data_IF_132174736722
#
_entry.id   IF_132174736722
#
_cell.length_a   1.000
_cell.length_b   1.000
_cell.length_c   1.000
_cell.angle_alpha   90.00
_cell.angle_beta   90.00
_cell.angle_gamma   90.00
#
_symmetry.space_group_name_H-M   'P 1'
#
loop_
_entity.id
_entity.type
_entity.pdbx_description
1 polymer ?
#
# COMPACT_ATOMS: atom_id res chain seq x y z
N UNK A 1 40.74 -28.63 -13.48
CA UNK A 1 39.91 -28.86 -11.70
C UNK A 1 39.82 -27.39 -11.62
N UNK A 2 38.71 -26.47 -12.49
CA UNK A 2 37.13 -26.56 -12.42
C UNK A 2 36.83 -26.80 -11.17
N UNK A 3 35.85 -25.34 -10.60
CA UNK A 3 35.19 -24.88 -10.10
C UNK A 3 35.10 -24.94 -8.41
N UNK A 4 35.90 -23.71 -8.29
CA UNK A 4 35.68 -23.57 -6.49
C UNK A 4 36.25 -21.88 -6.76
N UNK A 5 35.48 -21.09 -7.18
CA UNK A 5 35.93 -19.54 -7.15
C UNK A 5 34.94 -18.97 -7.94
N UNK A 6 33.56 -18.76 -7.96
CA UNK A 6 32.56 -18.16 -8.49
C UNK A 6 31.22 -18.01 -8.38
N UNK A 7 30.83 -17.73 -6.64
CA UNK A 7 29.67 -17.94 -6.09
C UNK A 7 29.42 -17.02 -4.88
N UNK A 8 29.88 -16.03 -4.85
CA UNK A 8 29.88 -15.04 -4.22
C UNK A 8 28.86 -13.75 -5.16
N UNK A 9 27.86 -12.83 -4.66
CA UNK A 9 27.85 -11.46 -5.20
C UNK A 9 26.50 -11.14 -6.65
N UNK A 10 25.97 -12.52 -6.46
CA UNK A 10 24.37 -12.16 -6.46
C UNK A 10 23.80 -12.94 -4.98
N UNK A 11 23.47 -12.20 -4.66
CA UNK A 11 22.62 -13.30 -3.20
C UNK A 11 21.69 -13.69 -3.85
N UNK A 12 21.24 -14.92 -3.53
CA UNK A 12 20.39 -15.78 -4.80
C UNK A 12 18.55 -15.33 -3.95
N UNK A 13 18.09 -14.68 -4.56
CA UNK A 13 16.66 -14.44 -4.58
C UNK A 13 16.25 -15.77 -4.12
N UNK A 14 15.73 -15.64 -3.14
CA UNK A 14 14.90 -16.96 -2.36
C UNK A 14 13.38 -16.42 -3.07
N UNK A 15 13.44 -18.08 -3.70
CA UNK A 15 11.71 -18.22 -4.00
C UNK A 15 10.79 -18.69 -3.00
N UNK A 16 10.33 -18.37 -2.50
CA UNK A 16 9.28 -18.88 -1.60
C UNK A 16 8.60 -20.61 -2.20
N UNK A 17 8.23 -21.49 -1.48
CA UNK A 17 7.91 -22.82 -1.90
C UNK A 17 6.65 -22.32 -2.56
N UNK A 18 5.77 -23.22 -3.93
CA UNK A 18 4.74 -23.15 -4.78
C UNK A 18 3.77 -23.16 -3.99
N UNK A 19 4.04 -24.02 -2.75
CA UNK A 19 2.65 -24.13 -2.05
C UNK A 19 2.18 -22.76 -1.43
N UNK A 20 3.17 -21.99 -0.95
CA UNK A 20 3.32 -20.52 -0.03
C UNK A 20 2.98 -19.79 -1.20
N UNK A 21 2.82 -19.83 -2.50
CA UNK A 21 2.48 -18.78 -3.30
C UNK A 21 1.17 -18.84 -3.99
N UNK A 22 0.35 -20.17 -3.87
CA UNK A 22 -0.64 -21.21 -3.60
C UNK A 22 -1.53 -20.37 -3.10
N UNK A 23 -1.26 -20.68 -1.15
CA UNK A 23 -1.62 -20.13 -0.57
C UNK A 23 -1.90 -18.41 -0.37
N UNK A 24 -1.23 -17.47 -1.23
CA UNK A 24 -1.10 -16.05 -1.22
C UNK A 24 -2.32 -15.70 -2.14
N UNK A 25 -2.31 -16.43 -3.30
CA UNK A 25 -3.39 -16.51 -4.29
C UNK A 25 -4.30 -16.61 -3.99
N UNK A 26 -4.57 -17.32 -2.99
CA UNK A 26 -6.19 -18.05 -2.44
C UNK A 26 -6.14 -16.90 -1.07
N UNK A 27 -5.37 -16.75 -0.29
CA UNK A 27 -5.98 -15.53 0.69
C UNK A 27 -6.23 -14.09 -0.25
N UNK A 28 -5.67 -13.76 -1.02
CA UNK A 28 -5.86 -12.52 -2.05
C UNK A 28 -7.28 -12.74 -2.41
N UNK A 29 -7.63 -13.73 -3.32
CA UNK A 29 -9.22 -13.66 -3.76
C UNK A 29 -10.10 -13.99 -2.89
N UNK A 30 -9.99 -14.85 -1.60
CA UNK A 30 -10.40 -14.78 -0.32
C UNK A 30 -10.68 -13.14 0.27
N UNK A 31 -10.30 -12.69 0.26
CA UNK A 31 -9.80 -11.04 0.59
C UNK A 31 -10.57 -10.05 -0.12
N UNK A 32 -10.22 -10.32 -1.70
CA UNK A 32 -11.12 -9.09 -2.72
C UNK A 32 -12.31 -9.65 -2.40
N UNK A 33 -12.97 -10.89 -2.16
CA UNK A 33 -14.35 -10.96 -2.07
C UNK A 33 -15.02 -10.95 -1.09
N UNK A 34 -14.43 -10.62 0.24
CA UNK A 34 -14.76 -10.92 1.70
C UNK A 34 -15.49 -9.18 1.76
N UNK A 35 -16.31 -9.31 2.90
CA UNK A 35 -17.15 -8.08 3.57
C UNK A 35 -16.04 -7.74 4.15
N UNK A 36 -15.83 -6.57 4.62
CA UNK A 36 -14.94 -5.34 5.29
C UNK A 36 -15.34 -5.85 6.67
N UNK A 37 -13.85 -6.51 7.07
CA UNK A 37 -14.24 -6.48 8.76
C UNK A 37 -14.38 -5.38 9.87
N UNK A 38 -14.94 -6.12 10.47
CA UNK A 38 -16.00 -5.42 11.94
C UNK A 38 -14.59 -5.45 12.88
N UNK A 39 -13.59 -5.53 12.69
CA UNK A 39 -12.66 -5.61 13.98
C UNK A 39 -12.22 -4.63 14.66
N UNK A 40 -12.50 -4.53 16.21
CA UNK A 40 -12.11 -3.49 16.33
C UNK A 40 -13.29 -2.23 16.35
N UNK A 41 -13.98 -2.41 15.43
CA UNK A 41 -15.55 -1.86 15.44
C UNK A 41 -16.72 -2.11 15.89
N UNK A 42 -16.91 -1.28 16.49
CA UNK A 42 -18.82 -1.28 17.33
C UNK A 42 -19.39 0.02 16.78
N UNK A 43 -21.19 -0.56 16.74
CA UNK A 43 -21.79 0.16 17.04
C UNK A 43 -22.29 0.40 18.54
N UNK A 44 -22.60 1.67 19.06
CA UNK A 44 -22.80 2.25 20.71
C UNK A 44 -23.58 3.68 20.31
N UNK A 45 -24.64 3.29 21.54
CA UNK A 45 -25.64 4.50 21.15
C UNK A 45 -24.75 5.28 22.40
N UNK A 46 -25.60 7.07 22.87
CA UNK A 46 -25.40 7.72 23.53
C UNK A 46 -26.40 8.23 23.95
N UNK A 47 -27.07 8.24 25.13
CA UNK A 47 -28.39 9.09 25.65
C UNK A 47 -27.14 10.32 26.27
N UNK A 48 -28.19 11.41 25.81
CA UNK A 48 -28.40 13.02 26.11
C UNK A 48 -29.87 13.07 26.02
N UNK A 49 -30.04 14.91 26.73
CA UNK A 49 -31.30 15.50 26.80
C UNK A 49 -31.88 15.85 25.07
N UNK A 50 -30.97 16.13 24.50
CA UNK A 50 -31.57 16.48 23.12
C UNK A 50 -31.88 14.58 22.58
N UNK A 51 -32.05 13.51 23.24
CA UNK A 51 -32.55 12.30 22.37
C UNK A 51 -31.20 11.15 22.22
N UNK A 52 -31.55 10.56 21.75
CA UNK A 52 -30.20 9.28 21.51
C UNK A 52 -29.75 9.52 20.21
N UNK A 53 -28.84 9.13 20.12
CA UNK A 53 -27.45 9.48 19.39
C UNK A 53 -26.54 7.99 19.12
N UNK A 54 -26.40 7.47 17.66
CA UNK A 54 -25.45 6.60 17.55
C UNK A 54 -24.08 7.20 17.08
N UNK A 55 -22.96 6.33 17.62
CA UNK A 55 -21.74 6.24 17.45
C UNK A 55 -20.91 5.02 16.79
N UNK A 56 -19.94 5.06 16.08
CA UNK A 56 -19.46 4.22 15.27
C UNK A 56 -17.69 4.28 16.15
N UNK A 57 -17.53 3.57 17.53
CA UNK A 57 -16.84 3.23 17.99
C UNK A 57 -15.50 2.31 17.85
N UNK A 58 -14.15 2.75 17.53
CA UNK A 58 -13.02 2.64 16.78
C UNK A 58 -11.94 1.92 18.02
N UNK A 59 -11.57 0.86 18.37
CA UNK A 59 -10.70 0.41 19.30
C UNK A 59 -9.16 0.15 18.35
N UNK A 60 -8.48 0.53 18.86
CA UNK A 60 -6.92 0.73 18.71
C UNK A 60 -5.91 -0.08 19.70
N UNK A 61 -5.32 -1.37 20.08
CA UNK A 61 -4.94 -1.20 21.19
C UNK A 61 -5.48 -1.21 22.33
N UNK A 62 -5.12 -0.21 23.30
CA UNK A 62 -6.20 0.03 24.55
C UNK A 62 -6.69 1.36 24.37
N UNK A 63 -6.33 1.98 23.52
CA UNK A 63 -6.99 3.63 22.78
C UNK A 63 -8.26 3.40 22.08
N UNK A 64 -9.79 3.45 22.76
CA UNK A 64 -10.72 3.94 22.08
C UNK A 64 -11.44 5.20 21.92
N UNK A 65 -11.85 5.28 20.69
CA UNK A 65 -12.86 6.88 19.55
C UNK A 65 -13.87 6.22 19.65
N UNK A 66 -14.85 7.43 19.15
CA UNK A 66 -15.82 7.00 19.03
C UNK A 66 -16.57 8.35 17.85
N UNK A 67 -17.08 8.19 16.56
CA UNK A 67 -17.72 9.07 15.48
C UNK A 67 -18.85 8.64 15.53
N UNK A 68 -19.43 10.17 15.60
CA UNK A 68 -20.86 10.51 15.49
C UNK A 68 -21.52 10.48 14.61
N UNK A 69 -22.39 9.42 14.39
CA UNK A 69 -23.39 8.90 12.96
C UNK A 69 -24.11 10.02 12.85
N UNK A 70 -25.24 10.05 13.64
CA UNK A 70 -26.26 10.47 13.61
C UNK A 70 -27.91 10.17 14.97
N UNK A 71 -28.25 11.19 14.96
CA UNK A 71 -29.58 10.72 15.70
C UNK A 71 -29.96 9.45 15.65
N UNK A 72 -30.54 8.67 16.59
CA UNK A 72 -31.74 7.32 16.34
C UNK A 72 -32.84 7.41 15.31
N UNK A 73 -32.53 7.22 14.22
CA UNK A 73 -33.49 7.50 13.33
C UNK A 73 -33.76 5.80 12.96
N UNK A 74 -34.82 5.53 12.04
CA UNK A 74 -35.18 4.48 11.25
C UNK A 74 -34.18 3.89 10.26
N UNK A 75 -33.82 4.82 9.42
CA UNK A 75 -32.51 4.26 8.23
C UNK A 75 -30.94 4.47 8.69
N UNK A 76 -31.11 4.62 9.45
CA UNK A 76 -29.41 4.71 10.56
C UNK A 76 -29.34 2.97 10.98
N UNK A 77 -31.14 2.68 11.99
CA UNK A 77 -30.31 1.21 12.59
C UNK A 77 -30.75 0.63 11.51
N UNK A 78 -31.15 0.77 10.29
CA UNK A 78 -32.02 -0.32 9.38
C UNK A 78 -30.49 -0.36 8.65
N UNK A 79 -29.42 1.02 8.51
CA UNK A 79 -28.04 0.32 7.80
C UNK A 79 -27.09 -0.20 9.28
N UNK A 80 -27.18 0.17 10.53
CA UNK A 80 -26.23 -0.66 11.13
C UNK A 80 -26.41 -2.01 11.62
N UNK A 81 -27.73 -2.33 11.38
CA UNK A 81 -28.26 -3.69 11.32
C UNK A 81 -27.92 -4.43 9.99
N UNK A 82 -28.24 -3.67 9.22
CA UNK A 82 -27.72 -4.25 7.68
C UNK A 82 -26.04 -4.95 7.71
N UNK A 83 -25.40 -3.99 8.35
CA UNK A 83 -23.94 -4.04 8.30
C UNK A 83 -23.36 -5.30 9.50
N UNK A 84 -23.62 -4.89 10.16
CA UNK A 84 -23.76 -6.52 11.29
C UNK A 84 -23.91 -7.44 11.02
N UNK A 85 -25.19 -7.95 10.07
CA UNK A 85 -25.73 -8.97 9.64
C UNK A 85 -24.56 -9.42 8.82
N UNK A 86 -24.24 -8.74 8.06
CA UNK A 86 -22.75 -9.15 6.92
C UNK A 86 -21.54 -9.02 7.40
N UNK A 87 -21.03 -8.44 8.79
CA UNK A 87 -20.48 -9.06 9.52
C UNK A 87 -20.16 -10.51 10.31
N UNK A 88 -21.54 -10.76 10.86
CA UNK A 88 -21.82 -11.96 10.86
C UNK A 88 -21.55 -12.81 10.31
N UNK A 89 -22.18 -12.68 8.90
CA UNK A 89 -22.52 -13.91 7.76
C UNK A 89 -20.54 -13.94 7.75
N UNK A 90 -19.91 -12.77 7.51
CA UNK A 90 -18.83 -13.16 6.69
C UNK A 90 -17.53 -13.63 8.12
N UNK A 91 -18.01 -14.10 9.31
CA UNK A 91 -17.32 -14.37 9.98
C UNK A 91 -16.52 -15.85 10.21
N UNK A 92 -17.28 -17.03 9.73
CA UNK A 92 -16.51 -18.39 9.09
C UNK A 92 -15.55 -18.13 8.05
N UNK A 93 -16.10 -17.04 6.74
CA UNK A 93 -14.64 -16.69 5.98
C UNK A 93 -13.13 -16.09 6.57
N UNK A 94 -14.02 -15.04 7.30
CA UNK A 94 -12.84 -14.37 8.25
C UNK A 94 -11.73 -15.82 9.09
N UNK A 95 -12.32 -16.68 9.52
CA UNK A 95 -11.63 -17.47 10.54
C UNK A 95 -10.73 -18.61 9.24
N UNK A 96 -11.52 -19.17 8.19
CA UNK A 96 -10.62 -19.67 7.20
C UNK A 96 -9.58 -18.81 6.51
N UNK A 97 -9.50 -17.34 6.42
CA UNK A 97 -8.63 -16.97 6.39
C UNK A 97 -7.18 -16.25 7.28
N UNK A 98 -7.65 -16.17 8.36
CA UNK A 98 -7.03 -16.39 9.54
C UNK A 98 -6.13 -17.56 9.34
N UNK A 99 -6.82 -19.06 8.76
CA UNK A 99 -6.28 -19.96 9.06
C UNK A 99 -4.67 -20.06 7.81
N UNK A 100 -5.10 -19.49 6.41
CA UNK A 100 -4.42 -19.24 5.66
C UNK A 100 -3.54 -18.20 6.25
N UNK A 101 -3.44 -17.32 6.52
CA UNK A 101 -2.62 -16.16 6.94
C UNK A 101 -1.36 -16.99 8.17
N UNK A 102 -1.86 -17.92 8.76
CA UNK A 102 -1.18 -18.87 9.51
C UNK A 102 -0.21 -19.77 8.66
N UNK A 103 -0.79 -20.23 7.95
CA UNK A 103 0.15 -21.27 7.08
C UNK A 103 0.98 -20.09 5.76
N UNK A 104 0.65 -19.29 5.47
CA UNK A 104 1.71 -18.24 4.82
C UNK A 104 2.60 -18.02 5.87
N UNK A 105 2.63 -17.44 6.92
CA UNK A 105 3.36 -16.98 7.78
C UNK A 105 4.35 -18.16 8.01
N UNK A 106 4.17 -19.20 8.31
CA UNK A 106 5.04 -20.56 8.35
C UNK A 106 5.36 -21.24 7.30
N UNK A 107 4.95 -20.95 6.16
CA UNK A 107 5.62 -20.82 4.42
C UNK A 107 6.43 -19.88 4.80
N UNK A 108 6.72 -18.88 5.71
CA UNK A 108 7.60 -17.73 5.58
C UNK A 108 7.44 -16.74 4.08
N UNK A 109 6.43 -16.62 4.30
CA UNK A 109 5.54 -15.39 3.59
C UNK A 109 6.23 -14.19 4.26
N UNK A 110 6.50 -12.90 3.87
CA UNK A 110 6.72 -11.75 4.50
C UNK A 110 5.62 -10.95 5.48
N UNK A 111 6.09 -10.89 6.21
CA UNK A 111 4.96 -9.99 6.80
C UNK A 111 5.71 -8.54 7.73
N UNK A 112 4.95 -8.22 8.36
CA UNK A 112 5.04 -6.78 8.99
C UNK A 112 5.18 -6.45 10.58
N UNK A 113 6.03 -6.21 10.80
CA UNK A 113 5.75 -6.25 12.45
C UNK A 113 4.52 -5.78 13.29
N UNK A 114 3.63 -5.88 14.25
CA UNK A 114 2.74 -6.03 14.17
C UNK A 114 2.11 -4.57 14.47
N UNK A 115 2.68 -3.82 15.10
CA UNK A 115 2.73 -2.22 15.22
C UNK A 115 2.16 -1.63 14.11
N UNK A 116 3.38 -1.77 12.98
CA UNK A 116 3.06 -1.87 11.65
C UNK A 116 1.40 -2.07 10.79
N UNK A 117 1.74 -3.76 11.13
CA UNK A 117 0.21 -4.07 10.82
C UNK A 117 -0.70 -3.56 11.18
N UNK A 118 -1.19 -3.34 12.05
CA UNK A 118 -1.99 -2.51 12.70
C UNK A 118 -2.18 -1.31 12.08
N UNK A 119 -1.30 -0.25 11.60
CA UNK A 119 -1.49 0.92 10.93
C UNK A 119 -2.13 0.56 9.76
N UNK A 120 -1.69 -0.52 8.97
CA UNK A 120 -2.54 -0.61 7.78
C UNK A 120 -3.32 -1.22 7.98
N UNK A 121 -4.05 -1.95 8.67
CA UNK A 121 -5.37 -2.48 9.26
C UNK A 121 -6.37 -1.46 9.52
N UNK A 122 -5.91 -0.74 9.99
CA UNK A 122 -6.43 0.53 10.42
C UNK A 122 -6.83 1.53 9.08
N UNK A 123 -5.84 1.71 8.02
CA UNK A 123 -6.62 2.40 7.02
C UNK A 123 -7.11 1.27 6.09
N UNK A 124 -7.27 -0.33 6.04
CA UNK A 124 -8.18 -0.89 5.67
C UNK A 124 -9.61 -0.61 5.91
N UNK A 125 -9.62 -0.76 6.87
CA UNK A 125 -11.15 -0.57 7.73
C UNK A 125 -11.60 0.71 7.43
N UNK A 126 -10.35 2.17 7.66
CA UNK A 126 -11.18 3.47 7.15
C UNK A 126 -11.33 3.25 5.63
N UNK A 127 -11.09 2.30 5.07
CA UNK A 127 -12.15 2.70 3.35
C UNK A 127 -10.75 3.27 2.77
N UNK A 128 -9.46 3.30 2.95
CA UNK A 128 -8.42 4.17 2.13
C UNK A 128 -7.83 3.40 1.04
N UNK A 129 -7.93 2.33 0.96
CA UNK A 129 -7.27 1.45 -0.26
C UNK A 129 -8.58 1.25 -1.08
N UNK A 130 -9.87 0.98 -0.81
CA UNK A 130 -11.11 1.01 -1.32
C UNK A 130 -11.50 2.56 -2.44
N UNK A 131 -11.12 3.50 -1.65
CA UNK A 131 -10.79 4.76 -2.23
C UNK A 131 -9.55 5.21 -3.13
N UNK A 132 -9.39 4.41 -3.61
CA UNK A 132 -8.19 4.08 -4.62
C UNK A 132 -7.45 4.56 -3.88
N UNK A 133 -6.99 4.54 -2.74
CA UNK A 133 -4.99 5.11 -1.58
C UNK A 133 -4.69 4.22 -2.29
N UNK A 134 -3.18 4.39 -2.07
CA UNK A 134 -2.13 3.22 -2.76
C UNK A 134 -1.29 3.00 -2.10
N UNK A 135 -0.48 2.55 -0.93
CA UNK A 135 0.60 1.96 -0.34
C UNK A 135 1.90 2.21 -1.42
N UNK A 136 2.95 3.01 -0.88
CA UNK A 136 3.89 3.26 -1.48
C UNK A 136 5.49 3.18 -0.65
N UNK A 137 6.23 3.09 -0.92
CA UNK A 137 7.74 3.29 -0.41
C UNK A 137 8.19 1.66 -0.15
N UNK A 138 8.65 1.60 1.43
CA UNK A 138 9.49 0.54 1.95
C UNK A 138 8.59 -1.06 2.13
N UNK A 139 7.19 -0.32 2.43
CA UNK A 139 6.43 -1.44 3.08
C UNK A 139 5.82 -1.48 1.87
N UNK A 140 5.50 -1.25 0.47
CA UNK A 140 5.01 -1.76 -0.57
C UNK A 140 5.73 -2.96 -1.03
N UNK A 141 7.08 -2.54 -1.15
CA UNK A 141 7.89 -3.36 -1.45
C UNK A 141 8.30 -4.01 -0.82
N UNK A 142 8.12 -4.44 0.90
CA UNK A 142 7.87 -5.57 1.65
C UNK A 142 6.87 -6.68 1.19
N UNK A 143 5.89 -5.78 0.87
CA UNK A 143 4.46 -6.57 0.36
C UNK A 143 4.54 -6.78 -1.04
N UNK A 144 5.26 -6.79 -1.87
CA UNK A 144 5.28 -7.29 -3.16
C UNK A 144 5.94 -8.26 -3.44
N UNK A 145 7.41 -8.25 -2.31
CA UNK A 145 7.70 -9.99 -2.16
C UNK A 145 7.04 -11.24 -2.13
N UNK A 146 5.55 -10.80 -1.43
CA UNK A 146 4.46 -12.26 -1.31
C UNK A 146 3.72 -12.40 -2.77
N UNK A 147 3.38 -10.75 -3.42
CA UNK A 147 3.10 -11.12 -4.46
C UNK A 147 3.79 -11.99 -5.81
N UNK A 148 5.34 -11.48 -5.76
CA UNK A 148 5.96 -12.06 -6.50
C UNK A 148 6.48 -13.23 -5.95
N UNK A 149 5.92 -14.07 -5.08
CA UNK A 149 6.54 -15.17 -5.16
C UNK A 149 8.07 -15.12 -3.85
N UNK A 150 8.81 -13.85 -3.49
CA UNK A 150 10.11 -13.91 -2.86
C UNK A 150 10.14 -13.74 -1.72
N UNK A 151 11.46 -13.85 -1.41
CA UNK A 151 12.30 -13.19 -0.51
C UNK A 151 13.13 -12.40 -0.49
N UNK A 152 13.08 -11.33 -0.10
CA UNK A 152 14.39 -9.93 -0.49
C UNK A 152 15.39 -10.22 0.33
N UNK A 153 16.32 -10.36 -0.28
CA UNK A 153 17.95 -10.10 0.63
C UNK A 153 18.26 -9.31 1.62
N UNK A 154 17.52 -8.01 0.94
CA UNK A 154 18.07 -7.08 1.83
C UNK A 154 17.05 -6.60 3.03
N UNK A 155 18.16 -6.09 3.93
CA UNK A 155 16.90 -5.87 5.32
C UNK A 155 15.86 -4.92 4.92
N UNK A 156 14.87 -5.59 5.16
CA UNK A 156 13.42 -4.51 5.20
C UNK A 156 13.35 -4.05 6.70
N UNK A 157 14.66 -3.40 6.82
CA UNK A 157 14.25 -2.20 8.16
C UNK A 157 13.29 -1.06 7.66
N UNK A 158 11.77 -1.19 7.99
CA UNK A 158 10.81 -0.89 7.95
C UNK A 158 10.81 0.86 8.33
N UNK A 159 10.53 1.48 7.50
CA UNK A 159 10.52 2.64 7.93
C UNK A 159 9.15 3.28 8.32
N UNK A 160 9.45 3.93 9.76
CA UNK A 160 8.36 4.41 10.95
C UNK A 160 7.49 5.56 10.03
N UNK A 161 7.87 5.87 8.57
CA UNK A 161 6.73 6.23 8.33
C UNK A 161 6.06 5.70 7.13
N UNK A 162 4.74 5.31 7.17
CA UNK A 162 4.15 4.72 5.73
C UNK A 162 3.48 6.13 4.84
N UNK A 163 3.77 5.67 3.06
CA UNK A 163 3.27 6.63 2.86
C UNK A 163 2.19 5.91 2.07
N UNK A 164 1.06 6.81 1.54
CA UNK A 164 -0.39 6.77 0.84
C UNK A 164 -0.46 8.01 -0.14
N UNK A 165 0.01 7.40 -1.72
CA UNK A 165 -0.24 7.56 -2.29
C UNK A 165 -1.87 7.65 -2.81
N UNK A 166 -2.45 8.97 -2.84
CA UNK A 166 -3.63 9.33 -3.08
C UNK A 166 -4.12 10.06 -4.55
N UNK A 167 -4.16 9.44 -5.71
CA UNK A 167 -5.00 9.68 -6.88
C UNK A 167 -5.81 11.08 -6.98
N UNK A 168 -5.17 12.12 -7.77
CA UNK A 168 -6.11 13.16 -7.60
C UNK A 168 -7.26 13.41 -8.96
N UNK A 169 -7.90 12.62 -8.55
CA UNK A 169 -9.27 11.70 -8.83
C UNK A 169 -10.58 11.75 -8.05
N UNK A 170 -11.72 12.88 -7.86
CA UNK A 170 -12.49 12.49 -7.56
C UNK A 170 -13.11 10.69 -7.52
N UNK A 171 -12.79 10.62 -6.56
CA UNK A 171 -13.95 8.88 -5.86
C UNK A 171 -15.39 9.77 -5.69
N UNK A 172 -16.04 9.18 -6.56
CA UNK A 172 -17.14 9.63 -6.29
C UNK A 172 -17.93 8.56 -5.35
N UNK A 173 -17.74 9.25 -3.96
CA UNK A 173 -18.15 8.68 -2.99
C UNK A 173 -19.24 7.84 -2.76
N UNK A 174 -20.40 8.46 -3.67
CA UNK A 174 -21.57 7.41 -3.80
C UNK A 174 -21.56 6.53 -4.94
N UNK A 175 -20.55 6.46 -5.98
CA UNK A 175 -20.48 5.18 -6.44
C UNK A 175 -19.37 4.07 -5.52
N UNK A 176 -18.25 4.57 -5.06
CA UNK A 176 -17.71 3.88 -4.23
C UNK A 176 -18.35 3.34 -2.79
N UNK A 177 -19.55 4.15 -2.34
CA UNK A 177 -20.48 3.40 -1.30
C UNK A 177 -21.45 2.94 -1.78
N UNK A 178 -22.07 2.82 -3.20
CA UNK A 178 -22.74 1.66 -3.86
C UNK A 178 -22.78 0.72 -4.17
N UNK A 179 -21.41 0.39 -4.79
CA UNK A 179 -20.62 -0.59 -4.77
C UNK A 179 -20.21 -1.16 -3.59
N UNK A 180 -20.15 -0.46 -2.49
CA UNK A 180 -19.89 -0.87 -1.05
C UNK A 180 -21.66 -1.03 -0.68
N UNK A 181 -22.39 -1.42 -1.40
CA UNK A 181 -23.78 -1.35 -0.73
C UNK A 181 -24.09 -2.71 0.54
N UNK A 182 -22.95 -2.40 1.21
CA UNK A 182 -22.55 -3.54 2.00
C UNK A 182 -21.97 -2.96 3.36
N UNK A 183 -22.19 -1.89 4.27
CA UNK A 183 -22.21 -1.49 5.46
C UNK A 183 -21.19 -0.56 6.11
N UNK A 184 -21.04 0.31 5.29
CA UNK A 184 -20.08 1.40 5.48
C UNK A 184 -20.39 2.42 6.41
N UNK A 185 -19.89 3.40 7.25
CA UNK A 185 -19.76 4.81 7.71
C UNK A 185 -18.62 5.71 7.20
N UNK A 186 -19.16 6.81 6.57
CA UNK A 186 -18.15 7.95 6.18
C UNK A 186 -16.84 7.71 6.87
N UNK A 187 -15.79 8.00 6.54
CA UNK A 187 -14.26 8.17 7.03
C UNK A 187 -14.26 8.84 7.90
N UNK A 188 -13.56 8.38 8.95
CA UNK A 188 -13.26 10.18 10.01
C UNK A 188 -12.52 10.79 9.74
N UNK A 189 -13.06 12.00 9.40
CA UNK A 189 -11.36 12.96 9.42
C UNK A 189 -10.40 12.44 9.78
N UNK A 190 -9.17 12.42 9.50
CA UNK A 190 -7.87 12.70 10.34
C UNK A 190 -7.62 13.94 10.94
N UNK A 191 -7.86 14.67 11.77
CA UNK A 191 -8.26 15.86 12.90
C UNK A 191 -8.36 17.29 11.31
N UNK A 192 -9.41 17.78 11.53
CA UNK A 192 -10.28 18.56 10.79
C UNK A 192 -9.34 19.91 10.79
N UNK A 193 -8.52 19.83 12.47
CA UNK A 193 -7.96 21.22 13.45
C UNK A 193 -6.73 21.48 12.21
N UNK A 194 -5.79 20.56 11.46
CA UNK A 194 -4.52 20.34 11.31
C UNK A 194 -4.50 20.37 9.74
N UNK A 195 -3.89 20.85 9.29
CA UNK A 195 -3.58 21.06 7.94
C UNK A 195 -2.09 20.04 7.08
N UNK A 196 -2.25 19.08 8.06
CA UNK A 196 -0.91 18.02 8.71
C UNK A 196 -0.89 17.24 7.40
N UNK A 197 0.00 16.74 6.48
CA UNK A 197 0.01 15.53 5.42
C UNK A 197 0.59 14.75 6.19
N UNK A 198 0.50 14.60 7.73
CA UNK A 198 1.75 13.15 8.41
C UNK A 198 0.94 13.17 9.26
N UNK A 199 0.61 12.47 9.66
CA UNK A 199 -0.34 11.98 10.77
C UNK A 199 0.94 11.26 11.77
N UNK A 200 1.11 11.52 12.85
CA UNK A 200 1.71 10.43 13.91
C UNK A 200 0.67 9.58 14.81
N UNK A 201 1.20 8.71 14.88
CA UNK A 201 0.67 7.68 15.82
C UNK A 201 0.96 7.65 17.78
N UNK A 202 0.42 8.66 18.11
CA UNK A 202 -0.02 8.65 19.58
C UNK A 202 1.08 7.31 20.36
N UNK A 203 1.89 7.64 20.83
CA UNK A 203 3.25 6.90 21.96
C UNK A 203 3.83 6.00 20.89
N UNK A 204 4.13 6.42 19.41
CA UNK A 204 4.44 5.74 18.84
C UNK A 204 5.73 6.52 17.59
N UNK A 205 6.82 5.99 17.35
CA UNK A 205 7.35 6.72 16.19
C UNK A 205 6.58 6.74 14.98
N UNK A 206 6.06 6.10 14.61
CA UNK A 206 5.25 5.44 13.61
C UNK A 206 4.13 7.08 12.96
N UNK A 207 4.36 7.31 11.68
CA UNK A 207 3.61 8.13 10.99
C UNK A 207 2.87 8.00 10.07
N UNK A 208 1.89 8.29 9.21
CA UNK A 208 1.04 8.14 7.96
C UNK A 208 1.09 9.74 7.32
N UNK A 209 2.20 9.01 5.97
CA UNK A 209 2.13 10.46 4.98
C UNK A 209 1.14 10.46 3.75
N UNK A 210 0.46 11.22 3.70
CA UNK A 210 -0.88 11.24 2.66
C UNK A 210 0.01 11.83 1.64
N UNK A 211 0.44 11.69 0.14
CA UNK A 211 0.89 11.94 -0.73
C UNK A 211 -0.20 11.99 -2.01
N UNK A 212 0.10 12.75 -3.25
CA UNK A 212 -0.38 13.07 -4.08
C UNK A 212 -0.02 13.65 -5.30
N UNK A 213 -0.23 13.39 -6.53
CA UNK A 213 0.11 14.14 -7.65
C UNK A 213 0.65 15.16 -7.55
N UNK A 214 1.93 16.39 -8.15
CA UNK A 214 1.69 17.16 -8.58
C UNK A 214 2.08 17.56 -10.27
N UNK A 215 0.98 18.11 -10.59
CA UNK A 215 1.03 19.01 -11.95
C UNK A 215 1.61 19.96 -12.16
N UNK A 216 2.08 20.41 -13.08
CA UNK A 216 2.28 21.43 -13.51
C UNK A 216 3.57 22.56 -12.96
N UNK A 217 3.87 23.71 -12.21
CA UNK A 217 4.80 24.03 -11.86
C UNK A 217 4.87 23.71 -10.08
N UNK A 218 6.49 23.84 -9.66
CA UNK A 218 6.63 23.53 -8.31
C UNK A 218 5.62 23.77 -7.35
N UNK A 219 4.65 23.47 -7.02
CA UNK A 219 3.89 23.47 -5.86
C UNK A 219 4.28 22.54 -4.55
N UNK A 220 4.57 22.55 -3.21
CA UNK A 220 4.49 22.46 -2.22
C UNK A 220 3.63 22.40 -1.41
N UNK A 221 2.64 23.24 -1.97
CA UNK A 221 1.43 22.96 -0.93
C UNK A 221 0.26 22.21 -0.64
N UNK A 222 0.10 21.94 0.38
CA UNK A 222 -0.84 20.61 0.81
C UNK A 222 -2.05 20.86 0.20
N UNK A 223 -2.29 19.91 -0.66
CA UNK A 223 -4.06 19.54 -1.26
C UNK A 223 -4.65 18.78 -0.81
N UNK A 224 -5.77 19.68 -0.61
CA UNK A 224 -7.35 19.00 -0.02
C UNK A 224 -7.33 17.44 -1.10
N UNK A 225 -8.13 16.58 -0.34
CA UNK A 225 -8.31 15.26 -0.56
C UNK A 225 -9.45 15.09 -0.12
N UNK A 226 -10.43 15.42 -0.67
CA UNK A 226 -12.33 15.25 -0.41
C UNK A 226 -12.50 13.78 -0.35
N UNK A 227 -12.43 12.80 -0.64
CA UNK A 227 -12.41 11.33 -0.64
C UNK A 227 -12.02 10.97 1.19
N UNK A 228 -11.39 11.38 1.70
CA UNK A 228 -10.68 11.32 2.70
C UNK A 228 -10.72 12.75 3.70
N UNK A 229 -11.54 13.73 3.44
CA UNK A 229 -11.24 14.66 4.31
C UNK A 229 -10.33 15.12 4.87
N UNK A 230 -8.80 14.86 4.39
CA UNK A 230 -7.59 15.05 4.55
C UNK A 230 -7.00 15.99 4.06
N UNK A 231 -5.65 16.51 4.22
CA UNK A 231 -4.35 17.04 3.39
C UNK A 231 -3.63 16.12 2.72
N UNK A 232 -3.43 16.44 1.92
CA UNK A 232 -1.70 15.26 1.03
C UNK A 232 -0.64 16.72 0.78
N UNK A 233 0.04 15.70 0.84
CA UNK A 233 1.31 16.84 0.08
C UNK A 233 1.52 16.00 -1.02
N UNK A 234 1.62 17.38 -2.21
CA UNK A 234 2.29 17.00 -3.80
C UNK A 234 3.30 15.86 -4.17
N UNK A 235 3.75 15.19 -4.51
CA UNK A 235 4.81 14.41 -4.93
C UNK A 235 4.98 14.58 -6.55
N UNK A 236 5.99 15.39 -7.04
CA UNK A 236 6.39 14.75 -8.47
C UNK A 236 6.23 13.14 -9.02
N UNK A 237 5.75 12.90 -9.99
CA UNK A 237 5.68 11.84 -10.85
C UNK A 237 5.04 10.61 -10.23
N UNK A 238 4.34 10.98 -9.56
CA UNK A 238 3.70 9.81 -8.10
C UNK A 238 2.39 9.47 -9.44
N UNK A 239 2.21 10.50 -10.28
CA UNK A 239 1.12 9.42 -11.42
C UNK A 239 1.68 8.47 -12.30
N UNK A 240 2.69 8.14 -12.73
CA UNK A 240 3.44 7.12 -12.95
C UNK A 240 3.11 5.64 -12.46
N UNK A 241 3.72 5.65 -10.99
CA UNK A 241 3.22 4.36 -10.31
C UNK A 241 1.70 4.28 -9.76
N UNK A 242 0.67 5.41 -10.08
CA UNK A 242 -0.62 5.46 -9.54
C UNK A 242 -1.76 4.95 -10.94
N UNK A 243 -1.03 5.20 -11.78
CA UNK A 243 -2.01 4.66 -13.22
C UNK A 243 -2.02 3.13 -13.53
N UNK A 244 -1.12 2.67 -13.16
CA UNK A 244 -0.94 0.95 -12.76
C UNK A 244 -0.72 0.23 -11.42
N UNK A 245 -1.24 -0.44 -10.89
CA UNK A 245 -1.69 -0.49 -9.45
C UNK A 245 -2.51 -1.87 -9.25
N UNK A 246 -1.68 -2.63 -8.46
CA UNK A 246 -2.70 -4.16 -8.00
C UNK A 246 -2.75 -4.24 -6.80
N UNK A 247 -4.06 -5.19 -6.34
CA UNK A 247 -4.11 -5.51 -5.05
C UNK A 247 -2.92 -6.40 -4.33
N UNK A 248 -2.54 -6.38 -2.87
CA UNK A 248 -1.96 -7.26 -2.20
C UNK A 248 -2.41 -7.11 -0.77
N UNK A 249 -2.25 -8.26 -0.78
CA UNK A 249 -2.29 -8.69 0.49
C UNK A 249 -1.15 -9.04 1.47
N UNK A 250 -0.95 -8.06 3.38
CA UNK A 250 -0.36 -7.93 4.24
C UNK A 250 -1.10 -9.50 4.83
N UNK A 251 -0.39 -10.77 5.05
CA UNK A 251 -0.34 -12.22 6.09
C UNK A 251 -0.48 -11.27 7.28
N UNK A 252 -1.39 -10.70 7.85
CA UNK A 252 -1.86 -10.44 9.08
C UNK A 252 -3.64 -10.67 9.46
N UNK A 253 -3.37 -11.38 10.78
CA UNK A 253 -4.53 -11.26 11.21
C UNK A 253 -5.41 -12.38 10.23
N UNK A 254 -6.59 -11.93 9.55
CA UNK A 254 -7.52 -12.03 8.43
C UNK A 254 -6.91 -12.08 7.32
N UNK A 255 -6.00 -11.25 6.77
CA UNK A 255 -5.43 -10.18 5.42
C UNK A 255 -5.91 -9.40 5.68
N UNK A 256 -5.15 -8.49 4.99
CA UNK A 256 -5.20 -7.29 4.99
C UNK A 256 -5.11 -6.47 3.92
N UNK A 257 -6.09 -6.07 2.74
CA UNK A 257 -5.92 -5.80 1.63
C UNK A 257 -5.44 -4.35 1.49
N UNK A 258 -4.67 -4.43 0.90
CA UNK A 258 -3.76 -2.82 0.05
C UNK A 258 -3.80 -2.97 -1.54
N UNK A 259 -3.66 -1.88 -1.94
CA UNK A 259 -3.25 -1.34 -2.89
C UNK A 259 -1.69 -0.98 -3.05
N UNK A 260 -0.79 -1.58 -4.28
CA UNK A 260 0.58 -1.31 -4.43
C UNK A 260 0.74 -0.75 -5.74
N UNK A 261 1.82 -0.40 -6.38
CA UNK A 261 2.17 -0.02 -7.83
C UNK A 261 2.31 -1.08 -8.32
N UNK A 262 2.58 -1.71 -9.38
CA UNK A 262 2.80 -2.37 -10.18
C UNK A 262 4.32 -2.68 -10.01
N UNK A 263 5.11 -3.88 -10.05
CA UNK A 263 6.25 -3.77 -9.57
C UNK A 263 7.42 -2.95 -10.48
N UNK A 264 7.36 -2.93 -11.62
CA UNK A 264 7.71 -2.62 -13.00
C UNK A 264 8.01 -1.04 -12.61
N UNK A 265 6.94 -0.49 -12.14
CA UNK A 265 6.35 0.91 -12.50
C UNK A 265 6.96 1.43 -10.77
N UNK A 266 6.72 0.65 -9.99
CA UNK A 266 7.56 0.89 -8.71
C UNK A 266 9.30 1.03 -8.48
N UNK A 267 9.82 0.03 -9.25
CA UNK A 267 11.28 -0.34 -9.76
C UNK A 267 11.76 1.18 -10.58
N UNK A 268 11.07 1.46 -11.53
CA UNK A 268 11.62 2.53 -12.55
C UNK A 268 11.14 4.07 -11.83
N UNK A 269 10.18 3.73 -11.15
CA UNK A 269 9.98 5.38 -10.16
C UNK A 269 11.24 5.30 -8.89
N UNK A 270 11.23 4.25 -8.09
CA UNK A 270 12.38 4.53 -7.10
C UNK A 270 13.79 4.69 -7.73
N UNK A 271 14.18 4.37 -9.10
CA UNK A 271 15.48 5.22 -9.53
C UNK A 271 15.05 6.88 -9.89
N UNK A 272 14.09 6.84 -10.11
CA UNK A 272 13.78 8.51 -10.20
C UNK A 272 13.81 8.92 -9.10
N UNK A 273 12.93 8.49 -7.90
CA UNK A 273 13.34 9.44 -6.91
C UNK A 273 14.55 9.35 -6.06
N UNK A 274 15.34 8.34 -6.29
CA UNK A 274 16.50 8.45 -5.66
C UNK A 274 17.47 9.40 -5.94
N UNK A 275 17.63 10.29 -7.39
CA UNK A 275 18.25 11.45 -8.16
C UNK A 275 17.36 12.31 -7.41
N UNK A 276 16.31 12.60 -6.89
CA UNK A 276 15.39 13.87 -6.56
C UNK A 276 16.38 14.17 -4.42
N UNK A 277 16.77 12.92 -4.16
CA UNK A 277 16.97 13.14 -2.71
C UNK A 277 18.16 14.08 -2.37
N UNK A 278 17.73 14.72 -1.09
CA UNK A 278 18.96 15.79 -1.34
C UNK A 278 20.48 14.73 -0.33
N UNK A 279 21.46 15.60 -0.43
CA UNK A 279 22.68 14.66 -0.10
C UNK A 279 22.43 14.12 1.49
N UNK A 280 21.51 14.73 2.45
CA UNK A 280 21.29 14.12 3.33
C UNK A 280 20.62 12.75 3.63
N UNK A 281 19.97 12.64 2.63
CA UNK A 281 19.68 11.31 2.39
C UNK A 281 19.83 10.48 1.59
N UNK A 282 21.43 10.73 1.55
CA UNK A 282 22.07 9.56 0.69
C UNK A 282 21.88 7.90 0.74
N UNK A 283 21.99 7.56 2.34
CA UNK A 283 21.34 6.30 2.46
C UNK A 283 20.37 5.85 1.86
N UNK A 284 18.89 6.71 2.12
CA UNK A 284 18.07 6.43 1.39
C UNK A 284 17.76 6.18 -0.10
N UNK A 285 18.67 7.37 -0.70
CA UNK A 285 18.66 7.27 -2.18
C UNK A 285 19.53 5.53 -2.76
N UNK A 286 20.05 4.82 -1.97
CA UNK A 286 21.09 3.56 -1.90
C UNK A 286 20.45 2.54 -1.98
N UNK A 287 19.67 2.51 -0.69
CA UNK A 287 18.28 1.84 -0.54
C UNK A 287 17.12 1.74 -1.79
N UNK A 288 16.85 3.10 -1.95
CA UNK A 288 16.07 3.34 -3.34
C UNK A 288 16.55 2.05 -4.79
N UNK A 289 17.73 2.53 -4.87
CA UNK A 289 18.22 1.59 -6.11
C UNK A 289 18.40 0.49 -5.79
N UNK A 290 19.05 0.34 -4.20
CA UNK A 290 18.93 -1.38 -4.20
C UNK A 290 17.33 -2.05 -4.74
N UNK A 291 16.57 -1.40 -3.59
CA UNK A 291 15.12 -1.93 -4.33
C UNK A 291 14.89 -2.30 -4.90
N UNK A 292 15.20 -1.34 -6.38
CA UNK A 292 14.81 -0.99 -7.47
C UNK A 292 15.26 -2.27 -8.54
N UNK A 293 16.89 -2.71 -8.42
CA UNK A 293 17.69 -3.59 -8.63
C UNK A 293 16.85 -4.83 -8.57
N UNK A 294 16.72 -5.08 -7.34
CA UNK A 294 15.62 -6.37 -7.16
C UNK A 294 14.75 -6.65 -7.92
N UNK A 295 14.05 -5.74 -7.51
CA UNK A 295 12.75 -5.71 -8.17
C UNK A 295 13.18 -6.00 -10.09
N UNK A 296 14.08 -5.25 -10.66
CA UNK A 296 14.26 -5.35 -11.53
C UNK A 296 14.58 -6.58 -12.00
N UNK A 297 15.51 -7.01 -11.60
CA UNK A 297 16.43 -7.96 -11.71
C UNK A 297 15.53 -9.37 -11.74
N UNK A 298 14.72 -9.49 -10.78
CA UNK A 298 13.74 -10.48 -10.90
C UNK A 298 12.87 -10.85 -11.91
N UNK A 299 12.16 -9.03 -12.52
CA UNK A 299 11.52 -9.25 -13.41
C UNK A 299 11.92 -9.75 -14.45
N UNK A 300 13.32 -9.52 -15.19
CA UNK A 300 14.06 -9.52 -16.21
C UNK A 300 14.10 -10.65 -16.60
N UNK A 301 14.14 -11.83 -15.44
CA UNK A 301 13.82 -13.17 -15.73
C UNK A 301 12.52 -14.00 -15.74
N UNK A 302 11.90 -13.71 -14.80
CA UNK A 302 10.42 -14.58 -14.54
C UNK A 302 9.50 -13.44 -15.42
N UNK A 303 9.31 -12.36 -15.34
CA UNK A 303 7.83 -11.43 -15.92
C UNK A 303 8.37 -10.39 -16.88
N UNK A 304 9.80 -10.73 -18.12
CA UNK A 304 10.19 -9.42 -18.53
C UNK A 304 9.00 -8.28 -19.39
N UNK A 305 8.00 -8.93 -19.59
CA UNK A 305 6.53 -8.41 -20.33
C UNK A 305 6.28 -6.97 -19.39
N UNK A 306 6.53 -7.50 -18.23
CA UNK A 306 6.29 -6.13 -17.02
C UNK A 306 7.50 -4.69 -17.30
N UNK A 307 8.28 -5.14 -17.64
CA UNK A 307 9.35 -4.09 -17.98
C UNK A 307 9.30 -3.45 -19.29
N UNK A 308 8.83 -4.43 -19.91
CA UNK A 308 8.47 -3.54 -21.60
C UNK A 308 6.92 -3.13 -21.32
N UNK A 309 5.97 -2.74 -20.94
CA UNK A 309 4.63 -1.81 -20.38
C UNK A 309 5.34 -1.13 -19.43
N UNK A 310 5.75 -1.13 -18.90
CA UNK A 310 6.41 0.10 -17.84
C UNK A 310 7.13 1.10 -18.76
N UNK A 311 8.06 0.22 -19.77
CA UNK A 311 8.77 1.48 -20.47
C UNK A 311 8.11 2.25 -21.40
N UNK A 312 6.99 1.26 -21.74
CA UNK A 312 5.99 2.24 -23.14
C UNK A 312 5.63 3.70 -21.74
N UNK A 313 5.33 3.09 -20.82
CA UNK A 313 4.61 4.10 -19.80
C UNK A 313 5.73 5.49 -19.79
N UNK A 314 6.83 4.76 -19.33
CA UNK A 314 8.29 5.78 -19.42
C UNK A 314 8.13 6.54 -20.40
N UNK A 315 7.74 6.60 -22.13
CA UNK A 315 8.45 7.26 -22.98
C UNK A 315 6.74 8.73 -22.83
N UNK A 316 6.37 8.45 -22.35
CA UNK A 316 4.70 8.89 -21.91
C UNK A 316 4.95 10.04 -21.30
N UNK A 317 6.47 10.06 -20.33
CA UNK A 317 6.70 10.97 -19.33
C UNK A 317 7.50 12.20 -19.53
N UNK A 318 7.47 13.09 -18.90
CA UNK A 318 8.53 14.04 -19.26
C UNK A 318 9.64 14.18 -19.40
N UNK A 319 10.35 14.50 -20.57
CA UNK A 319 11.59 14.95 -20.71
C UNK A 319 12.85 14.31 -18.84
N UNK A 320 12.27 15.50 -18.26
CA UNK A 320 13.14 15.30 -16.47
C UNK A 320 12.87 13.76 -15.80
N UNK A 321 11.58 13.51 -16.23
CA UNK A 321 11.66 12.32 -15.58
C UNK A 321 12.35 10.89 -16.28
N UNK A 322 12.65 10.71 -17.49
CA UNK A 322 13.59 10.27 -18.41
C UNK A 322 14.94 10.60 -17.90
N UNK A 323 15.54 11.46 -17.75
CA UNK A 323 16.79 12.27 -17.64
C UNK A 323 17.10 11.60 -16.29
N UNK A 324 16.30 11.86 -14.98
CA UNK A 324 16.63 11.21 -14.00
C UNK A 324 16.27 9.36 -13.70
N UNK A 325 15.75 8.98 -14.87
CA UNK A 325 15.65 7.56 -14.71
C UNK A 325 17.00 6.91 -15.49
N UNK A 326 17.48 7.67 -16.74
CA UNK A 326 18.85 7.41 -16.69
C UNK A 326 20.00 7.66 -15.67
N UNK A 327 20.31 8.68 -15.04
CA UNK A 327 20.76 8.60 -14.19
C UNK A 327 20.52 7.58 -12.94
N UNK A 328 19.58 7.12 -13.02
CA UNK A 328 19.22 6.13 -11.71
C UNK A 328 19.48 4.71 -12.25
N UNK A 329 19.42 4.54 -13.37
CA UNK A 329 19.77 2.98 -14.28
C UNK A 329 20.99 3.19 -14.49
N UNK A 330 22.20 4.45 -14.55
CA UNK A 330 23.79 3.58 -14.29
C UNK A 330 23.82 3.79 -13.43
N UNK A 331 23.19 3.67 -12.22
CA UNK A 331 23.87 3.23 -10.71
C UNK A 331 23.66 1.91 -10.60
N UNK A 332 23.30 1.18 -10.97
CA UNK A 332 22.36 -0.75 -11.13
C UNK A 332 23.85 -1.27 -11.82
N UNK A 333 23.98 -2.52 -10.73
CA UNK A 333 24.69 -3.38 -10.88
C UNK A 333 24.87 -3.59 -12.53
N UNK A 334 26.41 -3.88 -13.08
CA UNK A 334 26.41 -3.82 -14.61
C UNK A 334 25.77 -5.74 -14.85
N UNK A 335 25.59 -6.39 -14.09
CA UNK A 335 24.85 -7.61 -14.76
C UNK A 335 23.62 -7.14 -14.53
N UNK A 336 22.82 -6.15 -13.91
CA UNK A 336 21.57 -5.91 -14.04
C UNK A 336 21.12 -5.08 -15.76
N UNK A 337 22.09 -4.43 -15.46
CA UNK A 337 21.86 -3.48 -16.71
C UNK A 337 22.10 -4.24 -17.99
N UNK A 338 23.08 -5.20 -18.01
CA UNK A 338 22.80 -6.60 -19.10
C UNK A 338 21.60 -7.52 -19.20
N UNK A 339 20.97 -7.85 -18.30
CA UNK A 339 19.95 -8.18 -17.97
C UNK A 339 18.54 -7.89 -18.93
N UNK A 340 18.88 -5.93 -18.42
CA UNK A 340 17.56 -4.90 -18.65
C UNK A 340 17.70 -4.33 -20.27
N UNK A 341 18.90 -4.73 -20.93
CA UNK A 341 19.17 -4.29 -22.09
C UNK A 341 18.17 -4.81 -23.32
N UNK A 342 17.93 -5.63 -23.45
CA UNK A 342 17.08 -6.49 -24.45
C UNK A 342 15.74 -5.86 -24.21
N UNK A 343 15.16 -5.20 -22.96
CA UNK A 343 13.81 -4.46 -22.61
C UNK A 343 13.85 -3.17 -22.47
N UNK A 344 14.97 -2.14 -22.56
CA UNK A 344 15.10 -0.78 -22.59
C UNK A 344 15.42 -0.22 -23.50
N UNK A 345 14.66 -0.19 -24.45
CA UNK A 345 15.26 0.97 -25.60
C UNK A 345 16.10 2.18 -24.79
N UNK A 346 17.02 2.66 -25.47
CA UNK A 346 17.79 4.07 -24.83
C UNK A 346 16.35 5.18 -24.91
N UNK A 347 16.42 6.26 -23.92
CA UNK A 347 15.57 6.49 -23.90
C UNK A 347 16.07 8.23 -24.33
N UNK A 348 15.41 8.99 -25.17
CA UNK A 348 15.59 10.07 -25.76
C UNK A 348 16.00 11.03 -25.27
#
# INVERSE_FOLDING_TARGET
MCVVGVKLLITMLELLPASTQTLYAQLLDEVLGAAYSARGISFITRRVKSGVYWYMQYTIGSSQRSFYLGPDDAPLRERIAATRAMWEADAPSAKERARLVAMLTAGGAVGLPASHSRVLEALEQAGVFMVGGVLIGSHSYALMANALGVRWPVDLAHDNAFHVAIPDKKVDLEVALSEADKGFFAVPALNPREPSTTFKIRGSELSVSLLTPMHGKTDSRAKKIFSLNAMASPMRFLDFILEDTQPAVLPYRHGVLVNIPSPARFALHKLVVSQRRPAAFAVKARKDILQAQEVLGLLAEERPGDILLAMEAVQKMPSKFRAQLNQGMSQLDAKILEKLSGYMEPLP
#
